data_IF_707245555659
#
_entry.id   IF_707245555659
#
_cell.length_a   1.000
_cell.length_b   1.000
_cell.length_c   1.000
_cell.angle_alpha   90.00
_cell.angle_beta   90.00
_cell.angle_gamma   90.00
#
_symmetry.space_group_name_H-M   'P 1'
#
loop_
_entity.id
_entity.type
_entity.pdbx_description
1 polymer ?
#
# COMPACT_ATOMS: atom_id res chain seq x y z
N UNK A 1 9.54 -9.40 29.47
CA UNK A 1 9.72 -9.81 28.23
C UNK A 1 8.59 -9.17 27.23
N UNK A 2 8.80 -8.58 26.83
CA UNK A 2 8.09 -7.75 25.57
C UNK A 2 7.48 -8.54 24.32
N UNK A 3 6.35 -7.79 23.87
CA UNK A 3 5.98 -8.69 22.46
C UNK A 3 6.98 -8.39 21.29
N UNK A 4 7.45 -8.88 20.70
CA UNK A 4 8.10 -8.66 19.29
C UNK A 4 6.74 -7.97 18.27
N UNK A 5 7.13 -6.90 18.01
CA UNK A 5 6.25 -6.45 16.80
C UNK A 5 6.63 -6.34 15.56
N UNK A 6 5.98 -6.87 14.48
CA UNK A 6 6.38 -7.31 12.95
C UNK A 6 5.55 -6.30 12.29
N UNK A 7 6.14 -5.72 11.36
CA UNK A 7 5.53 -5.06 10.49
C UNK A 7 6.22 -5.41 9.08
N UNK A 8 4.89 -5.74 8.07
CA UNK A 8 5.00 -5.96 7.17
C UNK A 8 4.37 -5.28 6.05
N UNK A 9 5.38 -5.03 5.39
CA UNK A 9 5.32 -3.45 4.27
C UNK A 9 5.67 -3.56 2.85
N UNK A 10 5.41 -2.95 1.76
CA UNK A 10 5.74 -2.99 0.78
C UNK A 10 6.85 -2.67 0.61
N UNK A 11 7.96 -3.12 -0.47
CA UNK A 11 9.36 -2.32 -0.18
C UNK A 11 9.21 -0.51 -0.83
N UNK A 12 8.18 -0.05 -1.75
CA UNK A 12 7.88 0.82 -2.14
C UNK A 12 6.32 1.39 -1.33
N UNK A 13 6.69 2.92 -0.40
CA UNK A 13 5.05 2.42 0.27
C UNK A 13 5.44 4.21 0.58
N UNK A 14 4.24 5.09 0.85
CA UNK A 14 4.29 6.49 1.14
C UNK A 14 4.80 6.75 2.42
N UNK A 15 4.22 6.08 3.62
CA UNK A 15 4.43 6.67 5.05
C UNK A 15 5.00 5.55 5.65
N UNK A 16 5.10 4.44 5.78
CA UNK A 16 5.67 3.10 6.32
C UNK A 16 6.88 3.17 6.36
N UNK A 17 7.96 3.61 7.52
CA UNK A 17 9.06 4.02 7.30
C UNK A 17 10.16 3.09 8.30
N UNK A 18 11.45 2.32 8.90
CA UNK A 18 11.74 1.84 9.70
C UNK A 18 11.94 3.03 11.09
N UNK A 19 11.55 1.69 12.09
CA UNK A 19 11.56 2.14 13.55
C UNK A 19 12.35 1.30 14.37
N UNK A 20 12.65 1.97 15.51
CA UNK A 20 13.43 1.29 16.43
C UNK A 20 12.21 0.55 17.51
N UNK A 21 10.77 1.11 17.02
CA UNK A 21 9.76 0.14 17.94
C UNK A 21 9.26 -1.15 17.68
N UNK A 22 9.65 -1.47 15.83
CA UNK A 22 9.03 -2.99 15.66
C UNK A 22 10.30 -3.38 14.68
N UNK A 23 9.77 -4.31 14.37
CA UNK A 23 10.96 -5.49 13.15
C UNK A 23 9.68 -4.86 11.76
N UNK A 24 10.32 -4.60 11.23
CA UNK A 24 10.30 -4.67 9.49
C UNK A 24 10.46 -5.37 8.63
N UNK A 25 9.58 -5.71 7.69
CA UNK A 25 9.53 -7.04 6.74
C UNK A 25 9.48 -6.21 5.50
N UNK A 26 9.79 -6.57 4.17
CA UNK A 26 9.37 -5.98 3.37
C UNK A 26 9.45 -6.98 2.53
N UNK A 27 7.94 -6.90 1.14
CA UNK A 27 7.91 -7.07 -0.05
C UNK A 27 8.03 -6.82 -1.18
N UNK A 28 8.12 -7.41 -2.05
CA UNK A 28 8.30 -6.92 -3.63
C UNK A 28 7.43 -6.83 -3.84
N UNK A 29 6.90 -5.55 -5.16
CA UNK A 29 6.01 -5.13 -5.47
C UNK A 29 5.88 -4.65 -7.09
N UNK A 30 5.40 -4.36 -8.28
CA UNK A 30 4.97 -4.39 -9.29
C UNK A 30 5.04 -2.70 -9.90
N UNK A 31 5.38 -1.85 -8.97
CA UNK A 31 5.16 -0.38 -9.49
C UNK A 31 6.47 0.15 -8.93
N UNK A 32 6.50 1.39 -9.70
CA UNK A 32 7.59 2.42 -9.30
C UNK A 32 7.52 3.11 -8.47
N UNK A 33 8.32 4.00 -7.59
CA UNK A 33 7.94 5.11 -6.63
C UNK A 33 6.83 6.05 -7.10
N UNK A 34 7.51 6.59 -8.84
CA UNK A 34 7.30 7.55 -9.42
C UNK A 34 5.59 7.26 -10.03
N UNK A 35 5.41 6.03 -9.95
CA UNK A 35 3.84 5.56 -10.49
C UNK A 35 2.67 5.84 -9.29
N UNK A 36 3.22 5.13 -7.96
CA UNK A 36 2.59 5.64 -7.10
C UNK A 36 2.08 6.83 -6.61
N UNK A 37 3.53 7.62 -6.76
CA UNK A 37 3.50 9.30 -6.54
C UNK A 37 2.25 9.77 -7.36
N UNK A 38 2.58 9.68 -8.70
CA UNK A 38 1.66 10.11 -10.24
C UNK A 38 0.29 9.82 -9.55
N UNK A 39 -0.23 8.52 -9.15
CA UNK A 39 -1.14 8.13 -8.52
C UNK A 39 -2.30 8.83 -7.43
N UNK A 40 -0.91 9.03 -6.54
CA UNK A 40 -1.36 9.63 -5.51
C UNK A 40 -1.96 11.34 -5.47
N UNK A 41 -1.12 11.50 -6.30
CA UNK A 41 -0.70 13.42 -6.69
C UNK A 41 -2.38 13.59 -7.58
N UNK A 42 -2.70 12.63 -8.80
CA UNK A 42 -3.71 12.50 -9.40
C UNK A 42 -5.09 12.47 -8.72
N UNK A 43 -5.02 11.53 -7.74
CA UNK A 43 -6.39 11.59 -6.96
C UNK A 43 -6.34 12.65 -5.61
N UNK A 44 -5.56 13.43 -5.40
CA UNK A 44 -5.43 14.37 -4.64
C UNK A 44 -5.53 15.96 -5.69
N UNK A 45 -5.42 16.19 -6.76
CA UNK A 45 -5.28 17.05 -7.41
C UNK A 45 -7.00 17.03 -7.98
N UNK A 46 -7.64 16.10 -7.98
CA UNK A 46 -9.31 15.32 -8.20
C UNK A 46 -10.25 15.89 -7.08
N UNK A 47 -9.54 15.16 -6.15
CA UNK A 47 -10.44 15.72 -4.68
C UNK A 47 -10.40 17.22 -4.11
N UNK A 48 -9.56 18.12 -4.42
CA UNK A 48 -9.21 19.30 -4.57
C UNK A 48 -9.73 20.07 -5.17
N UNK A 49 -9.81 19.84 -6.90
CA UNK A 49 -10.62 20.51 -7.85
C UNK A 49 -11.62 20.98 -7.70
N UNK A 50 -12.43 22.29 -8.15
CA UNK A 50 -13.69 22.57 -8.34
C UNK A 50 -13.93 22.29 -9.41
N UNK A 51 -15.70 22.04 -8.86
CA UNK A 51 -16.72 21.56 -10.28
C UNK A 51 -18.12 21.26 -9.71
N UNK A 52 -18.92 20.42 -10.24
CA UNK A 52 -19.89 19.88 -10.00
C UNK A 52 -19.76 18.56 -9.03
N UNK A 53 -20.81 18.81 -7.86
CA UNK A 53 -20.39 17.55 -7.02
C UNK A 53 -20.38 15.93 -8.15
N UNK A 54 -20.94 15.37 -8.77
CA UNK A 54 -21.72 14.51 -9.70
C UNK A 54 -20.20 14.10 -10.67
N UNK A 55 -19.36 15.14 -11.31
CA UNK A 55 -18.44 14.96 -11.80
C UNK A 55 -16.93 14.65 -10.79
N UNK A 56 -17.27 15.36 -9.78
CA UNK A 56 -16.04 14.74 -9.02
C UNK A 56 -16.35 13.77 -8.06
N UNK A 57 -17.69 13.62 -7.70
CA UNK A 57 -17.91 11.83 -7.35
C UNK A 57 -17.19 11.42 -8.26
N UNK A 58 -17.73 11.21 -10.00
CA UNK A 58 -17.45 10.10 -10.98
C UNK A 58 -15.68 9.96 -11.03
N UNK A 59 -14.99 11.21 -10.85
CA UNK A 59 -13.64 11.06 -11.18
C UNK A 59 -13.09 10.13 -9.80
N UNK A 60 -13.49 10.78 -8.74
CA UNK A 60 -12.72 9.74 -7.90
C UNK A 60 -12.94 8.64 -7.63
N UNK A 61 -14.27 8.18 -7.81
CA UNK A 61 -14.50 6.59 -7.90
C UNK A 61 -13.83 6.10 -8.76
N UNK A 62 -13.39 6.75 -10.26
CA UNK A 62 -12.15 6.01 -11.13
C UNK A 62 -10.96 6.02 -10.34
N UNK A 63 -10.48 6.82 -9.57
CA UNK A 63 -9.27 7.24 -9.22
C UNK A 63 -9.37 5.63 -7.81
N UNK A 64 -10.33 6.28 -7.23
CA UNK A 64 -10.45 4.74 -6.09
C UNK A 64 -10.30 3.61 -6.66
N UNK A 65 -11.24 3.50 -7.61
CA UNK A 65 -10.81 2.09 -8.11
C UNK A 65 -9.82 1.65 -8.57
N UNK A 66 -8.98 2.84 -9.27
CA UNK A 66 -7.68 2.12 -9.67
C UNK A 66 -6.50 1.98 -8.54
N UNK A 67 -6.41 2.81 -7.55
CA UNK A 67 -5.91 2.39 -6.00
C UNK A 67 -6.29 0.98 -5.64
N UNK A 68 -7.44 1.01 -5.51
CA UNK A 68 -7.92 -0.45 -4.93
C UNK A 68 -7.75 -2.11 -5.80
N UNK A 69 -7.97 -1.82 -6.31
CA UNK A 69 -6.72 -2.70 -7.92
C UNK A 69 -5.60 -2.76 -7.84
N UNK A 70 -4.53 -1.91 -7.58
CA UNK A 70 -3.35 -2.07 -7.09
C UNK A 70 -2.99 -2.76 -5.74
N UNK A 71 -3.78 -1.93 -4.64
CA UNK A 71 -3.98 -2.27 -3.52
C UNK A 71 -3.97 -3.86 -3.24
N UNK A 72 -5.00 -4.92 -4.04
CA UNK A 72 -5.78 -5.90 -4.24
C UNK A 72 -4.68 -6.47 -4.43
N UNK A 73 -3.78 -6.54 -5.47
CA UNK A 73 -3.15 -6.79 -6.21
C UNK A 73 -1.90 -7.02 -4.98
N UNK A 74 -1.23 -5.80 -4.96
CA UNK A 74 -0.25 -6.33 -3.71
C UNK A 74 -0.52 -7.43 -2.89
N UNK A 75 -1.65 -7.24 -1.62
CA UNK A 75 -2.37 -7.96 -1.27
C UNK A 75 -1.95 -9.39 -1.48
N UNK A 76 -2.53 -9.55 -2.80
CA UNK A 76 -2.46 -11.20 -3.52
C UNK A 76 -1.32 -11.83 -3.33
N UNK A 77 -0.13 -10.50 -3.72
CA UNK A 77 1.53 -11.10 -4.14
C UNK A 77 2.18 -11.11 -2.76
N UNK A 78 1.60 -10.59 -1.80
CA UNK A 78 1.89 -11.02 -0.60
C UNK A 78 1.67 -12.03 -0.03
N UNK A 79 0.47 -12.69 -0.16
CA UNK A 79 0.08 -14.12 0.21
C UNK A 79 0.84 -15.37 -0.75
N UNK A 80 1.39 -14.78 -2.02
CA UNK A 80 2.78 -15.49 -2.54
C UNK A 80 4.27 -15.36 -1.99
N UNK A 81 4.61 -14.55 -1.40
CA UNK A 81 6.07 -14.22 -1.30
C UNK A 81 6.18 -15.43 -0.09
N UNK A 82 6.19 -16.98 -0.61
CA UNK A 82 6.34 -17.70 0.27
C UNK A 82 7.48 -18.48 1.47
N UNK A 83 8.14 -17.31 1.59
CA UNK A 83 9.44 -16.96 2.24
C UNK A 83 9.25 -16.23 3.34
N UNK A 84 8.51 -15.00 3.31
CA UNK A 84 7.59 -14.26 3.98
C UNK A 84 7.11 -15.00 4.86
N UNK A 85 5.50 -15.72 4.41
CA UNK A 85 4.66 -16.46 5.02
C UNK A 85 4.86 -17.45 5.46
N UNK A 86 6.31 -18.04 4.99
CA UNK A 86 6.95 -19.10 6.05
C UNK A 86 7.48 -18.63 7.43
N UNK A 87 8.25 -17.34 7.78
CA UNK A 87 8.71 -16.54 8.32
C UNK A 87 7.58 -16.13 9.36
N UNK A 88 6.63 -15.98 8.85
CA UNK A 88 5.46 -15.42 9.54
C UNK A 88 4.98 -16.58 10.79
N UNK A 89 4.85 -17.45 10.17
CA UNK A 89 4.54 -18.51 10.39
C UNK A 89 5.04 -19.29 11.79
N UNK A 90 6.15 -18.98 11.32
CA UNK A 90 7.34 -19.65 12.18
C UNK A 90 7.28 -18.82 13.62
N UNK A 91 6.91 -17.44 13.33
CA UNK A 91 7.07 -16.08 14.28
C UNK A 91 5.84 -17.01 15.08
N UNK A 92 4.66 -17.55 14.84
CA UNK A 92 3.85 -17.82 15.59
C UNK A 92 3.09 -16.54 15.93
N UNK A 93 2.56 -15.66 14.69
CA UNK A 93 1.61 -14.73 14.48
C UNK A 93 0.37 -14.66 14.75
#
# INVERSE_FOLDING_TARGET
KGHEIVVVAPEIGMHIKPSENYVMKFHPVNFTQEELDKHFQAFLQEVLQEGSFLERFLKIYQHMKRLSDMAISNCARLLYNKSLIQYLQESNF
#
